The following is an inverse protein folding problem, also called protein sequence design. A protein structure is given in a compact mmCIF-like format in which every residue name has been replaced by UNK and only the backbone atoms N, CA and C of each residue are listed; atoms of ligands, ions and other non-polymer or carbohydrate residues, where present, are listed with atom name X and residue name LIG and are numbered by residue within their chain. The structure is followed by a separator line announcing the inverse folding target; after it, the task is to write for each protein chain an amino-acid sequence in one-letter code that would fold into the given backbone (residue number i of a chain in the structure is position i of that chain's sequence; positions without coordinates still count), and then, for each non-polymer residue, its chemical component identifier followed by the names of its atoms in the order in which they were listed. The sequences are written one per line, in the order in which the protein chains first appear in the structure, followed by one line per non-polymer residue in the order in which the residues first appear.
data_IF_530130740180
#
_entry.id   IF_530130740180
#
_cell.length_a   1.000
_cell.length_b   1.000
_cell.length_c   1.000
_cell.angle_alpha   90.00
_cell.angle_beta   90.00
_cell.angle_gamma   90.00
#
_symmetry.space_group_name_H-M   'P 1'
#
loop_
_entity.id
_entity.type
_entity.pdbx_description
1 polymer ?
#
# COMPACT_ATOMS: atom_id res chain seq x y z
N UNK A 1 -16.28 -1.44 -9.07
CA UNK A 1 -15.99 0.03 -9.83
C UNK A 1 -17.74 0.39 -10.07
N UNK A 2 -17.58 1.92 -10.00
CA UNK A 2 -19.03 2.55 -10.10
C UNK A 2 -19.42 2.59 -12.16
N UNK A 3 -20.26 1.86 -12.51
CA UNK A 3 -20.75 1.67 -13.82
C UNK A 3 -20.51 3.03 -15.07
N UNK A 4 -20.74 3.88 -14.48
CA UNK A 4 -20.44 5.62 -14.50
C UNK A 4 -19.40 5.87 -14.59
N UNK A 5 -18.55 5.56 -13.73
CA UNK A 5 -17.45 5.76 -14.05
C UNK A 5 -16.06 5.22 -14.59
N UNK A 6 -16.68 3.98 -14.90
CA UNK A 6 -16.41 2.98 -16.14
C UNK A 6 -16.74 3.49 -17.73
N UNK A 7 -17.73 3.46 -17.59
CA UNK A 7 -18.23 4.23 -18.74
C UNK A 7 -17.60 5.36 -19.32
N UNK A 8 -17.58 6.21 -18.32
CA UNK A 8 -16.89 7.60 -18.78
C UNK A 8 -15.44 7.57 -19.01
N UNK A 9 -14.70 6.27 -18.23
CA UNK A 9 -13.24 6.29 -19.00
C UNK A 9 -13.12 5.51 -20.21
N UNK A 10 -14.28 4.55 -20.86
CA UNK A 10 -14.66 4.03 -21.91
C UNK A 10 -14.48 5.04 -22.71
N UNK A 11 -15.23 5.90 -22.58
CA UNK A 11 -16.09 7.06 -23.98
C UNK A 11 -14.35 8.18 -24.17
N UNK A 12 -13.94 8.45 -22.68
CA UNK A 12 -12.65 9.03 -23.28
C UNK A 12 -11.31 8.64 -23.43
N UNK A 13 -11.20 7.26 -23.27
CA UNK A 13 -10.32 6.12 -24.31
C UNK A 13 -10.56 6.23 -25.66
N UNK A 14 -11.71 5.90 -26.06
CA UNK A 14 -12.19 6.00 -27.05
C UNK A 14 -12.24 7.47 -28.24
N UNK A 15 -12.47 8.47 -27.48
CA UNK A 15 -13.04 9.70 -27.94
C UNK A 15 -11.62 10.48 -28.06
N UNK A 16 -10.38 10.26 -26.84
CA UNK A 16 -9.70 11.55 -26.98
C UNK A 16 -8.55 10.93 -27.02
N UNK A 17 -7.85 11.06 -28.12
CA UNK A 17 -6.32 10.38 -28.47
C UNK A 17 -5.54 10.87 -27.39
N UNK A 18 -4.79 11.81 -27.27
CA UNK A 18 -3.93 12.00 -26.31
C UNK A 18 -4.17 11.21 -24.69
N UNK A 19 -5.60 10.69 -24.36
CA UNK A 19 -5.55 10.09 -23.20
C UNK A 19 -5.24 8.63 -23.37
N UNK A 20 -5.62 8.00 -24.71
CA UNK A 20 -5.47 6.60 -24.79
C UNK A 20 -4.01 6.73 -25.45
N UNK A 21 -3.06 7.90 -25.82
CA UNK A 21 -1.56 7.73 -25.72
C UNK A 21 -1.20 7.45 -24.32
N UNK A 22 -1.43 8.52 -23.38
CA UNK A 22 -1.34 8.62 -22.03
C UNK A 22 -1.58 6.79 -21.57
N UNK A 23 -2.55 6.47 -21.18
CA UNK A 23 -3.34 5.08 -20.73
C UNK A 23 -2.17 4.04 -21.19
N UNK A 24 -1.70 4.21 -22.63
CA UNK A 24 -0.98 3.21 -23.17
C UNK A 24 0.46 2.88 -21.99
N UNK A 25 1.44 4.53 -22.09
CA UNK A 25 2.26 4.81 -21.56
C UNK A 25 2.32 4.01 -20.22
N UNK A 26 1.52 4.71 -19.02
CA UNK A 26 0.30 4.58 -18.35
C UNK A 26 0.65 2.73 -17.71
N UNK A 27 0.24 2.39 -18.86
CA UNK A 27 0.09 0.70 -18.67
C UNK A 27 1.05 0.03 -18.69
N UNK A 28 2.55 0.37 -19.71
CA UNK A 28 3.62 -0.46 -20.02
C UNK A 28 4.52 0.09 -18.25
N UNK A 29 3.92 1.28 -18.32
CA UNK A 29 5.01 1.15 -17.03
C UNK A 29 4.68 0.87 -15.26
N UNK A 30 3.39 0.92 -15.17
CA UNK A 30 2.70 0.15 -14.50
C UNK A 30 2.97 -1.77 -14.57
N UNK A 31 2.94 -1.68 -15.30
CA UNK A 31 3.56 -3.30 -16.13
C UNK A 31 4.76 -3.74 -15.87
N UNK A 32 5.77 -2.86 -16.19
CA UNK A 32 7.13 -3.09 -15.69
C UNK A 32 7.60 -2.92 -14.28
N UNK A 33 6.70 -2.24 -13.44
CA UNK A 33 6.92 -1.74 -12.19
C UNK A 33 6.35 -2.79 -11.35
N UNK A 34 4.90 -3.65 -11.78
CA UNK A 34 4.62 -4.82 -11.22
C UNK A 34 5.19 -6.04 -11.60
N UNK A 35 5.75 -6.25 -12.47
CA UNK A 35 6.73 -7.31 -12.76
C UNK A 35 7.91 -7.06 -12.08
N UNK A 36 8.65 -5.90 -11.95
CA UNK A 36 9.99 -5.64 -11.00
C UNK A 36 9.52 -5.93 -9.79
N UNK A 37 8.45 -5.44 -8.82
CA UNK A 37 8.15 -5.97 -7.71
C UNK A 37 7.81 -7.10 -7.38
N UNK A 38 7.40 -8.40 -8.23
CA UNK A 38 6.92 -9.46 -8.48
C UNK A 38 7.94 -10.21 -8.72
N UNK A 39 9.43 -9.94 -8.71
CA UNK A 39 10.17 -10.55 -8.95
C UNK A 39 11.49 -10.27 -7.81
N UNK A 40 11.43 -9.04 -6.98
CA UNK A 40 11.55 -9.04 -5.74
C UNK A 40 11.22 -9.87 -5.18
N UNK A 41 9.66 -9.73 -4.81
CA UNK A 41 8.87 -10.65 -3.78
C UNK A 41 9.09 -11.84 -3.92
N UNK A 42 9.14 -12.56 -5.44
CA UNK A 42 9.07 -14.06 -5.21
C UNK A 42 11.06 -14.47 -4.56
N UNK A 43 12.29 -13.44 -5.11
CA UNK A 43 13.26 -13.39 -4.40
C UNK A 43 13.25 -13.73 -2.86
N UNK A 44 12.82 -12.89 -1.98
CA UNK A 44 12.19 -12.40 -0.85
C UNK A 44 11.87 -13.92 -0.27
N UNK A 45 10.83 -14.45 -1.41
CA UNK A 45 9.92 -15.48 -0.65
C UNK A 45 11.07 -16.66 -1.02
N UNK A 46 11.77 -17.06 -1.84
CA UNK A 46 13.09 -18.13 -1.79
C UNK A 46 13.61 -17.60 -0.69
N UNK A 47 14.20 -16.47 -0.35
CA UNK A 47 15.02 -16.31 0.85
C UNK A 47 14.48 -16.82 1.69
N UNK A 48 13.19 -16.56 2.06
CA UNK A 48 12.81 -16.68 3.25
C UNK A 48 12.94 -18.44 3.67
N UNK A 49 12.38 -18.85 2.46
CA UNK A 49 12.10 -20.77 2.39
C UNK A 49 13.79 -21.36 2.46
N UNK A 50 14.77 -20.48 2.23
CA UNK A 50 15.62 -21.30 2.65
C UNK A 50 16.27 -20.56 3.97
N UNK A 51 15.87 -19.78 4.99
CA UNK A 51 15.77 -19.41 5.97
C UNK A 51 14.84 -20.24 6.97
N UNK A 52 13.76 -21.05 6.32
CA UNK A 52 12.42 -21.79 7.41
C UNK A 52 12.28 -22.87 6.37
N UNK A 53 13.39 -23.86 6.45
CA UNK A 53 13.55 -24.73 5.45
C UNK A 53 12.12 -25.98 6.27
N UNK A 54 11.58 -25.74 7.21
CA UNK A 54 11.00 -26.74 7.82
C UNK A 54 9.37 -26.38 7.53
N UNK A 55 9.06 -25.20 6.81
CA UNK A 55 7.87 -24.31 6.88
C UNK A 55 7.14 -24.46 5.30
N UNK A 56 7.70 -25.80 4.64
CA UNK A 56 7.26 -26.00 3.46
C UNK A 56 5.67 -26.65 3.16
N UNK A 57 4.84 -26.30 3.38
CA UNK A 57 3.63 -26.58 3.80
C UNK A 57 2.41 -26.01 3.26
N UNK A 58 1.14 -26.33 2.86
CA UNK A 58 0.30 -25.63 2.24
C UNK A 58 -1.08 -25.40 3.56
N UNK A 59 -1.20 -24.25 3.46
CA UNK A 59 -2.86 -23.39 3.95
C UNK A 59 -3.56 -23.94 3.05
N UNK A 60 -4.78 -24.41 3.50
CA UNK A 60 -6.23 -24.01 2.85
C UNK A 60 -7.06 -23.12 3.77
N UNK A 61 -7.17 -22.31 2.67
CA UNK A 61 -8.01 -21.02 2.77
C UNK A 61 -9.71 -20.84 3.98
N UNK A 62 -10.10 -19.95 4.06
CA UNK A 62 -11.90 -20.54 4.45
C UNK A 62 -12.22 -20.50 2.84
N UNK A 63 -11.98 -19.79 2.00
CA UNK A 63 -13.02 -20.20 0.44
C UNK A 63 -12.52 -21.71 -0.04
N UNK A 64 -11.60 -21.75 0.32
CA UNK A 64 -10.99 -23.14 0.00
C UNK A 64 -9.56 -23.13 -1.27
N UNK A 65 -8.88 -21.82 -1.35
CA UNK A 65 -7.52 -21.22 -1.70
C UNK A 65 -6.83 -22.19 -1.34
N UNK A 66 -5.45 -22.29 -1.99
CA UNK A 66 -4.82 -23.15 -1.06
C UNK A 66 -2.82 -22.33 -1.70
N UNK A 67 -2.65 -22.16 -0.62
CA UNK A 67 -1.62 -21.30 -0.51
C UNK A 67 0.05 -21.64 0.08
N UNK A 68 0.75 -21.40 -0.10
CA UNK A 68 2.19 -22.12 0.52
C UNK A 68 2.07 -20.95 1.65
N UNK A 69 2.60 -21.35 3.04
CA UNK A 69 2.65 -21.31 4.12
C UNK A 69 3.17 -19.81 4.05
N UNK A 70 4.91 -19.93 3.72
CA UNK A 70 5.95 -18.24 3.21
C UNK A 70 4.83 -17.33 2.51
N UNK A 71 3.58 -18.03 2.02
CA UNK A 71 3.05 -16.57 1.08
C UNK A 71 2.10 -15.97 1.67
N UNK A 72 1.49 -16.79 2.41
CA UNK A 72 0.22 -16.29 3.32
C UNK A 72 1.39 -15.09 4.87
N UNK A 73 2.33 -15.82 4.73
CA UNK A 73 3.19 -14.71 5.54
C UNK A 73 3.50 -13.58 5.21
N UNK A 74 3.74 -13.51 4.06
CA UNK A 74 4.15 -12.70 3.35
C UNK A 74 2.97 -11.50 2.89
N UNK A 75 1.84 -12.01 2.91
CA UNK A 75 0.69 -11.34 3.24
C UNK A 75 -0.05 -10.66 4.33
N UNK A 76 0.29 -11.00 5.00
CA UNK A 76 0.43 -10.64 6.45
C UNK A 76 1.69 -9.46 6.53
N UNK A 77 3.11 -9.84 6.02
CA UNK A 77 3.45 -8.89 6.11
C UNK A 77 3.47 -7.19 5.91
N UNK A 78 2.60 -7.36 4.30
CA UNK A 78 1.86 -6.39 3.62
C UNK A 78 1.11 -5.56 4.40
N UNK A 79 0.59 -6.13 5.46
CA UNK A 79 -0.92 -5.89 5.93
C UNK A 79 0.30 -4.88 7.11
N UNK A 80 1.48 -5.44 7.27
CA UNK A 80 2.14 -4.81 9.01
C UNK A 80 2.80 -3.56 8.12
N UNK A 81 3.43 -3.76 6.97
CA UNK A 81 4.04 -2.63 6.34
C UNK A 81 2.94 -1.30 6.04
N UNK A 82 1.51 -1.69 5.39
CA UNK A 82 0.36 -0.58 5.48
C UNK A 82 0.23 -0.44 6.98
N UNK A 83 0.00 -1.32 7.97
CA UNK A 83 -0.25 -0.17 9.34
C UNK A 83 1.23 0.47 10.00
N UNK A 84 2.17 -0.43 9.40
CA UNK A 84 3.70 0.98 9.96
C UNK A 84 3.53 1.69 8.97
N UNK A 85 3.20 2.04 7.85
CA UNK A 85 3.13 3.37 7.09
C UNK A 85 2.48 4.26 7.51
N UNK A 86 1.33 3.70 7.79
CA UNK A 86 0.24 4.51 8.50
C UNK A 86 0.52 4.94 10.60
N UNK A 87 1.13 4.78 11.01
CA UNK A 87 1.92 4.73 12.23
C UNK A 87 2.85 6.08 12.55
N UNK A 88 3.39 6.22 10.93
CA UNK A 88 4.69 7.25 10.87
C UNK A 88 3.78 8.73 11.27
N UNK A 89 4.81 10.03 12.03
CA UNK A 89 4.83 10.78 12.62
C UNK A 89 5.83 11.25 10.93
N UNK A 90 5.86 12.78 10.90
CA UNK A 90 6.89 13.23 9.72
C UNK A 90 8.24 13.65 9.40
N UNK A 91 8.46 12.86 10.55
CA UNK A 91 10.11 12.23 10.53
C UNK A 91 10.62 10.80 9.40
N UNK A 92 10.03 10.33 8.86
CA UNK A 92 10.38 8.93 8.12
C UNK A 92 11.15 9.48 6.48
N UNK A 93 11.72 9.80 6.19
CA UNK A 93 12.30 9.64 4.89
C UNK A 93 12.16 8.12 4.00
N UNK A 94 12.62 7.47 4.58
CA UNK A 94 13.27 6.13 4.04
C UNK A 94 12.31 4.82 3.76
N UNK A 95 11.00 4.77 3.92
CA UNK A 95 9.91 4.13 4.14
C UNK A 95 9.69 3.26 2.87
N UNK A 96 10.40 3.12 1.81
CA UNK A 96 10.29 2.86 0.30
C UNK A 96 11.12 1.65 0.28
N UNK A 97 11.08 0.75 1.31
CA UNK A 97 12.55 -0.28 0.81
C UNK A 97 12.09 -1.47 1.39
N UNK A 98 10.79 -1.82 1.48
CA UNK A 98 9.94 -3.18 2.15
C UNK A 98 10.37 -3.49 3.49
N UNK A 99 11.21 -2.72 4.63
CA UNK A 99 11.31 -2.72 5.55
C UNK A 99 10.72 -1.93 6.72
N UNK A 100 10.64 -2.41 7.78
CA UNK A 100 9.58 -1.80 9.03
C UNK A 100 10.50 -1.32 9.95
N UNK A 101 10.60 -0.15 10.56
CA UNK A 101 11.28 -0.04 11.49
C UNK A 101 10.85 -1.16 12.72
N UNK A 102 11.73 -1.51 13.61
CA UNK A 102 11.45 -2.76 14.39
C UNK A 102 10.49 -2.14 15.63
N UNK A 103 10.84 -0.51 15.68
CA UNK A 103 10.07 0.14 17.01
C UNK A 103 9.13 0.46 16.58
N UNK A 104 8.00 -0.07 15.05
CA UNK A 104 6.78 0.29 14.97
C UNK A 104 6.21 -0.72 14.55
N UNK A 105 7.07 -2.30 14.83
CA UNK A 105 6.61 -3.97 15.09
C UNK A 105 6.03 -3.69 16.58
N UNK A 106 7.18 -3.00 17.27
CA UNK A 106 6.70 -2.96 18.45
C UNK A 106 5.14 -2.26 18.82
N UNK A 107 5.15 -1.28 18.15
CA UNK A 107 3.71 -0.62 18.32
C UNK A 107 2.63 -1.47 17.77
N UNK A 108 2.71 -1.96 16.53
CA UNK A 108 1.83 -2.65 16.16
C UNK A 108 1.58 -4.28 17.11
N UNK A 109 1.97 -4.17 17.68
CA UNK A 109 1.69 -5.49 19.02
C UNK A 109 2.37 -6.27 19.06
N UNK A 110 3.51 -6.89 18.38
CA UNK A 110 4.29 -7.73 17.97
C UNK A 110 4.70 -8.68 19.47
N UNK A 111 4.90 -7.71 20.11
CA UNK A 111 5.90 -8.57 21.23
C UNK A 111 4.59 -8.53 22.22
N UNK A 112 3.62 -8.07 22.63
CA UNK A 112 2.96 -8.43 23.25
C UNK A 112 1.76 -10.14 22.36
N UNK A 113 2.27 -10.32 21.22
CA UNK A 113 1.45 -11.67 20.52
C UNK A 113 2.29 -12.48 20.75
N UNK A 114 3.93 -12.40 20.71
CA UNK A 114 4.92 -13.80 21.18
C UNK A 114 5.05 -13.78 22.26
N UNK A 115 4.76 -12.54 23.40
CA UNK A 115 4.83 -13.09 24.70
C UNK A 115 3.39 -14.08 25.21
N UNK A 116 2.32 -13.54 24.65
CA UNK A 116 1.39 -13.72 24.82
C UNK A 116 0.64 -15.63 24.47
N UNK A 117 1.56 -16.10 23.44
CA UNK A 117 2.31 -17.42 22.91
C UNK A 117 3.33 -18.14 23.49
N UNK A 118 4.04 -17.57 24.88
CA UNK A 118 4.87 -18.01 24.92
C UNK A 118 6.27 -17.88 24.30
N UNK A 119 6.18 -17.85 23.58
CA UNK A 119 7.25 -17.45 22.24
C UNK A 119 8.76 -17.10 22.79
N UNK A 120 8.60 -15.71 23.68
CA UNK A 120 9.12 -14.65 24.17
C UNK A 120 9.01 -14.44 25.65
N UNK A 121 9.69 -14.74 26.79
CA UNK A 121 9.83 -14.26 28.13
C UNK A 121 9.51 -12.15 28.22
N UNK A 122 10.46 -11.62 27.37
CA UNK A 122 9.87 -10.21 27.92
C UNK A 122 10.74 -9.12 26.52
N UNK A 123 10.49 -8.01 26.35
CA UNK A 123 10.92 -7.25 25.13
C UNK A 123 12.26 -6.94 25.28
N UNK A 124 12.99 -7.36 26.02
CA UNK A 124 14.63 -7.17 26.10
C UNK A 124 15.22 -7.96 25.20
N UNK A 125 14.73 -9.52 25.51
CA UNK A 125 14.99 -10.79 25.13
C UNK A 125 14.50 -10.66 23.18
N UNK A 126 13.40 -10.10 22.85
CA UNK A 126 13.04 -9.94 21.67
C UNK A 126 13.72 -8.91 20.92
N UNK A 127 14.31 -7.63 21.65
CA UNK A 127 15.19 -6.89 21.05
C UNK A 127 16.48 -7.27 21.15
N UNK A 128 17.09 -7.96 21.93
CA UNK A 128 18.86 -8.17 21.33
C UNK A 128 18.42 -9.31 20.17
N UNK A 129 17.90 -10.80 20.42
CA UNK A 129 17.62 -11.29 19.18
C UNK A 129 17.25 -10.79 17.89
N UNK A 130 16.30 -9.91 17.99
CA UNK A 130 16.29 -8.97 16.50
C UNK A 130 17.37 -8.53 16.37
N UNK A 131 18.71 -7.86 17.10
CA UNK A 131 19.51 -6.52 16.46
C UNK A 131 20.81 -8.36 16.30
N UNK A 132 20.74 -9.27 16.90
CA UNK A 132 21.78 -10.38 16.29
C UNK A 132 20.93 -11.00 14.75
N UNK A 133 19.91 -11.11 14.48
CA UNK A 133 19.48 -11.16 13.16
C UNK A 133 19.52 -10.41 11.99
N UNK A 134 19.82 -9.06 12.42
CA UNK A 134 19.81 -7.53 11.90
C UNK A 134 21.38 -7.98 11.58
N UNK A 135 22.69 -8.01 12.33
CA UNK A 135 23.62 -7.94 12.22
C UNK A 135 24.26 -9.02 11.74
N UNK A 136 23.97 -10.09 11.58
CA UNK A 136 24.28 -11.53 10.30
C UNK A 136 24.21 -11.35 9.20
N UNK A 137 22.33 -11.18 8.67
CA UNK A 137 22.31 -10.05 7.48
C UNK A 137 23.24 -9.80 6.97
N UNK A 138 23.46 -8.08 7.46
CA UNK A 138 24.41 -7.48 6.75
C UNK A 138 26.15 -7.73 6.60
N UNK A 139 26.31 -8.71 7.31
CA UNK A 139 27.71 -9.40 7.14
C UNK A 139 28.00 -9.92 6.23
N UNK A 140 26.94 -10.53 5.19
CA UNK A 140 26.31 -11.75 4.23
C UNK A 140 26.64 -11.14 2.89
N UNK A 141 26.69 -9.66 3.27
CA UNK A 141 26.41 -8.90 1.71
C UNK A 141 28.09 -8.51 1.58
N UNK A 142 28.42 -8.69 0.31
CA UNK A 142 29.53 -8.46 -0.54
C UNK A 142 29.24 -6.78 -0.76
N UNK A 143 28.98 -5.71 -0.22
CA UNK A 143 28.35 -4.31 -0.64
C UNK A 143 29.97 -3.71 0.18
N UNK A 144 30.80 -3.09 -0.76
CA UNK A 144 31.89 -2.25 -0.03
C UNK A 144 31.48 -1.68 1.80
N UNK A 145 32.14 -1.71 2.50
CA UNK A 145 31.74 -0.96 3.65
C UNK A 145 31.81 0.46 3.29
N UNK A 146 31.94 1.16 2.38
CA UNK A 146 31.39 2.98 2.29
C UNK A 146 30.38 3.45 3.02
N UNK A 147 31.13 3.97 3.93
CA UNK A 147 31.09 6.03 4.73
C UNK A 147 30.03 4.72 6.40
N UNK A 148 30.03 4.32 7.02
CA UNK A 148 30.00 4.99 8.59
C UNK A 148 28.82 5.65 8.88
N UNK A 149 27.73 5.16 8.61
CA UNK A 149 26.65 5.42 8.73
C UNK A 149 26.27 4.81 10.31
N UNK A 150 26.81 4.52 11.51
CA UNK A 150 26.37 3.43 12.31
C UNK A 150 25.03 3.94 13.34
N UNK A 151 23.92 4.59 12.76
CA UNK A 151 22.97 4.65 12.80
C UNK A 151 21.79 3.48 11.69
N UNK A 152 22.59 2.82 10.95
CA UNK A 152 21.30 2.06 10.73
C UNK A 152 19.82 1.95 11.44
N UNK A 153 18.90 2.72 11.05
CA UNK A 153 17.86 2.51 11.63
C UNK A 153 17.70 0.82 11.73
N UNK A 154 16.75 0.36 12.99
CA UNK A 154 17.05 -0.76 13.15
C UNK A 154 15.57 -1.24 12.62
N UNK A 155 16.04 -1.89 11.14
CA UNK A 155 14.76 -2.09 9.83
C UNK A 155 15.02 -3.55 9.98
N UNK A 156 13.37 -4.63 9.70
CA UNK A 156 13.37 -5.83 9.59
C UNK A 156 12.80 -5.53 8.37
N UNK A 157 13.26 -6.23 7.65
CA UNK A 157 12.83 -6.83 6.00
C UNK A 157 12.37 -8.28 6.07
N UNK A 158 11.01 -8.76 5.31
CA UNK A 158 10.39 -10.08 5.43
C UNK A 158 11.04 -10.87 5.75
N UNK A 159 12.53 -11.05 4.95
CA UNK A 159 13.24 -12.55 4.98
C UNK A 159 13.82 -12.47 6.80
N UNK A 160 13.94 -11.14 7.29
CA UNK A 160 14.72 -11.07 8.92
C UNK A 160 13.13 -11.62 9.98
N UNK A 161 12.16 -11.09 9.38
CA UNK A 161 10.72 -11.58 10.34
C UNK A 161 10.55 -12.89 9.79
N UNK A 162 10.58 -13.54 9.37
CA UNK A 162 10.96 -14.59 8.69
C UNK A 162 11.78 -15.57 9.76
N UNK A 163 12.78 -15.58 9.96
CA UNK A 163 14.37 -15.83 10.67
C UNK A 163 13.64 -15.85 12.13
N UNK A 164 12.88 -14.20 12.64
CA UNK A 164 13.07 -14.28 13.88
C UNK A 164 11.70 -15.18 14.07
N UNK A 165 10.98 -15.34 13.50
CA UNK A 165 9.76 -16.18 14.02
C UNK A 165 10.02 -17.51 14.03
N UNK A 166 11.26 -17.95 13.47
CA UNK A 166 11.03 -19.52 13.18
C UNK A 166 12.30 -19.59 14.12
N UNK A 167 13.28 -18.61 14.56
CA UNK A 167 14.16 -18.81 15.97
C UNK A 167 13.29 -18.55 17.07
N UNK A 168 12.08 -17.94 17.04
CA UNK A 168 11.39 -18.40 18.71
C UNK A 168 10.67 -19.84 18.89
N UNK A 169 10.14 -19.82 17.19
CA UNK A 169 9.53 -21.38 17.67
C UNK A 169 10.08 -22.82 18.21
N UNK A 170 11.62 -22.64 17.20
CA UNK A 170 13.09 -23.71 17.63
C UNK A 170 12.52 -23.66 19.02
N UNK A 171 12.90 -22.25 19.90
CA UNK A 171 13.43 -22.21 21.03
C UNK A 171 12.21 -21.87 22.13
N UNK A 172 11.16 -22.05 21.76
CA UNK A 172 9.95 -21.99 23.10
C UNK A 172 9.34 -23.39 22.77
N UNK A 173 9.65 -24.67 22.12
CA UNK A 173 9.38 -25.83 22.42
C UNK A 173 10.08 -26.62 21.87
N UNK A 174 10.21 -28.11 23.14
CA UNK A 174 11.45 -29.13 23.08
C UNK A 174 11.01 -29.93 21.56
N UNK A 175 11.11 -29.17 20.57
CA UNK A 175 11.28 -29.87 19.21
C UNK A 175 9.71 -30.08 18.58
N UNK A 176 9.21 -30.43 19.36
CA UNK A 176 7.88 -30.82 18.69
C UNK A 176 6.84 -30.15 18.01
N UNK A 177 6.57 -28.54 18.46
CA UNK A 177 5.61 -27.60 17.62
C UNK A 177 6.27 -27.24 16.84
N UNK A 178 7.73 -26.82 16.34
CA UNK A 178 8.34 -26.20 14.95
C UNK A 178 7.42 -26.95 13.78
N UNK A 179 6.68 -28.07 13.97
CA UNK A 179 6.13 -28.24 12.71
C UNK A 179 4.79 -28.61 12.37
N UNK A 180 3.99 -27.98 13.95
CA UNK A 180 2.80 -27.92 14.27
C UNK A 180 2.61 -26.66 13.38
N UNK A 181 1.32 -26.72 12.18
CA UNK A 181 0.74 -26.31 11.50
C UNK A 181 -0.34 -24.71 12.09
N UNK A 182 -1.33 -25.40 13.08
CA UNK A 182 -2.61 -24.77 13.24
C UNK A 182 -2.23 -23.05 14.46
N UNK A 183 -1.08 -24.11 15.20
CA UNK A 183 -0.99 -22.73 16.09
C UNK A 183 -0.10 -21.70 15.54
N UNK A 184 1.05 -22.41 14.11
CA UNK A 184 1.65 -21.50 13.84
C UNK A 184 1.08 -20.12 12.79
N UNK A 185 -0.24 -20.78 11.91
CA UNK A 185 -1.18 -19.92 11.12
C UNK A 185 -1.68 -19.17 12.28
N UNK A 186 -2.52 -19.60 13.33
CA UNK A 186 -3.29 -18.87 14.65
C UNK A 186 -1.88 -17.69 15.11
N UNK A 187 -0.93 -17.70 15.37
CA UNK A 187 0.07 -17.18 15.32
C UNK A 187 0.22 -15.40 14.71
N UNK A 188 0.46 -16.21 13.29
CA UNK A 188 0.24 -15.09 12.45
C UNK A 188 -0.94 -14.31 12.01
N UNK A 189 -2.28 -14.87 12.21
CA UNK A 189 -3.74 -14.30 12.64
C UNK A 189 -3.97 -13.50 13.68
N UNK A 190 -3.28 -13.67 14.67
CA UNK A 190 -3.22 -12.87 15.99
C UNK A 190 -2.33 -11.78 15.98
N UNK A 191 -1.16 -11.73 15.08
CA UNK A 191 -0.16 -10.73 14.64
C UNK A 191 -1.02 -9.83 13.92
N UNK A 192 -1.71 -10.38 12.72
CA UNK A 192 -2.12 -9.40 11.59
C UNK A 192 -4.03 -8.53 12.46
N UNK A 193 -4.33 -9.26 13.35
CA UNK A 193 -5.29 -8.74 14.31
C UNK A 193 -5.28 -7.53 14.60
N UNK A 194 -3.96 -8.06 15.74
CA UNK A 194 -3.44 -6.96 16.67
C UNK A 194 -2.77 -5.50 16.13
N UNK A 195 -2.18 -5.99 14.94
CA UNK A 195 -2.02 -4.52 14.08
C UNK A 195 -2.73 -3.49 13.53
N UNK A 196 -3.86 -4.88 12.82
CA UNK A 196 -5.14 -3.81 12.14
C UNK A 196 -6.17 -3.12 13.36
N UNK A 197 -6.16 -3.80 14.89
CA UNK A 197 -7.01 -3.43 15.73
C UNK A 197 -6.75 -1.97 16.38
N UNK A 198 -5.11 -1.82 16.45
CA UNK A 198 -4.36 -0.39 16.76
C UNK A 198 -4.82 0.54 15.85
N UNK A 199 -5.33 0.62 14.65
CA UNK A 199 -5.83 1.53 13.83
C UNK A 199 -7.68 1.81 13.90
N UNK A 200 -8.35 0.27 14.25
CA UNK A 200 -9.68 0.38 14.76
C UNK A 200 -9.94 1.35 15.58
N UNK A 201 -9.22 1.64 16.65
CA UNK A 201 -9.40 2.71 18.11
C UNK A 201 -8.85 4.21 17.93
N UNK A 202 -8.41 4.41 16.47
CA UNK A 202 -7.62 5.59 16.20
C UNK A 202 -8.82 6.36 14.83
N UNK A 203 -9.47 5.90 14.42
CA UNK A 203 -10.28 6.79 13.65
C UNK A 203 -11.25 5.39 12.69
N UNK A 204 -12.53 5.96 12.16
CA UNK A 204 -13.04 4.61 11.08
C UNK A 204 -12.90 5.11 9.73
N UNK A 205 -12.22 6.06 9.72
CA UNK A 205 -11.23 6.08 8.10
C UNK A 205 -11.00 5.09 7.33
N UNK A 206 -11.39 5.04 5.76
CA UNK A 206 -10.61 3.81 4.69
C UNK A 206 -9.37 4.36 4.86
N UNK A 207 -8.66 2.81 5.11
CA UNK A 207 -6.85 2.76 5.02
C UNK A 207 -6.87 3.59 3.57
N UNK A 208 -7.66 3.12 2.00
CA UNK A 208 -7.14 4.01 1.05
C UNK A 208 -6.71 5.20 1.34
N UNK A 209 -7.55 6.38 1.60
CA UNK A 209 -7.68 7.82 2.12
C UNK A 209 -6.50 7.89 3.42
N UNK A 210 -6.26 7.29 4.34
CA UNK A 210 -5.12 7.71 5.14
C UNK A 210 -3.46 6.62 4.52
N UNK A 211 -3.69 5.78 3.30
CA UNK A 211 -2.72 5.54 2.94
C UNK A 211 -2.25 6.50 1.74
N UNK A 212 -3.22 7.57 0.67
CA UNK A 212 -2.99 8.28 0.09
C UNK A 212 -2.31 9.46 0.79
N UNK A 213 -2.98 9.62 2.06
CA UNK A 213 -2.77 10.62 3.03
C UNK A 213 -0.95 10.69 3.01
N UNK A 214 -1.06 10.06 3.97
CA UNK A 214 0.73 9.29 3.85
C UNK A 214 1.91 9.51 2.10
N UNK A 215 1.28 8.76 1.42
CA UNK A 215 2.17 8.88 0.33
C UNK A 215 2.38 10.69 -0.22
N UNK A 216 1.36 11.53 0.08
CA UNK A 216 1.82 13.00 -0.28
C UNK A 216 2.50 13.35 0.54
N UNK A 217 2.95 13.16 1.81
CA UNK A 217 3.90 13.39 2.85
C UNK A 217 5.19 12.78 2.76
N UNK A 218 4.90 11.65 1.83
CA UNK A 218 6.61 10.51 2.16
C UNK A 218 7.45 11.87 0.76
N UNK A 219 8.96 10.93 1.20
CA UNK A 219 9.69 11.97 0.38
C UNK A 219 10.34 13.01 1.10
N UNK A 220 12.02 13.28 0.22
CA UNK A 220 12.58 14.46 0.26
C UNK A 220 11.52 15.89 0.06
N UNK A 221 12.02 16.95 1.42
CA UNK A 221 10.98 17.89 1.46
C UNK A 221 10.44 18.98 0.24
N UNK A 222 11.17 18.28 -1.18
CA UNK A 222 10.96 18.74 -1.90
C UNK A 222 10.35 18.16 -3.29
N UNK A 223 10.38 17.21 -2.93
CA UNK A 223 9.21 15.97 -3.58
C UNK A 223 7.91 16.23 -2.48
N UNK A 224 7.83 16.15 -1.26
CA UNK A 224 6.76 15.99 -0.72
C UNK A 224 6.07 17.96 -0.71
N UNK A 225 6.87 19.14 -1.21
CA UNK A 225 6.06 20.36 -1.83
C UNK A 225 5.49 20.26 -3.31
N UNK A 226 6.17 19.17 -4.19
CA UNK A 226 5.73 19.02 -5.42
C UNK A 226 4.32 18.19 -5.56
N UNK A 227 4.30 16.91 -4.83
CA UNK A 227 3.20 15.95 -4.01
C UNK A 227 2.09 16.72 -3.81
N UNK A 228 2.69 18.16 -2.81
CA UNK A 228 1.33 18.76 -2.14
C UNK A 228 0.57 19.29 -2.82
N UNK A 229 0.78 19.83 -4.28
CA UNK A 229 1.07 21.53 -4.94
C UNK A 229 0.26 20.46 -5.97
N UNK A 230 0.12 19.15 -6.29
CA UNK A 230 -0.33 18.37 -7.25
C UNK A 230 -1.55 17.84 -6.49
N UNK A 231 -1.65 17.34 -5.72
CA UNK A 231 -2.85 17.13 -4.82
C UNK A 231 -3.75 18.01 -4.30
N UNK A 232 -3.58 19.43 -4.01
CA UNK A 232 -4.14 20.64 -3.71
C UNK A 232 -5.01 20.76 -5.34
N UNK A 233 -4.07 20.83 -6.43
CA UNK A 233 -4.64 20.65 -7.91
C UNK A 233 -5.92 19.63 -8.14
N UNK A 234 -5.73 18.76 -7.32
CA UNK A 234 -6.60 17.31 -7.94
C UNK A 234 -7.67 17.82 -6.69
N UNK A 235 -7.46 18.41 -5.58
CA UNK A 235 -8.78 18.48 -4.49
C UNK A 235 -9.56 19.63 -5.47
N UNK A 236 -9.06 20.62 -5.69
CA UNK A 236 -9.67 21.13 -6.69
C UNK A 236 -10.61 21.68 -7.92
N UNK A 237 -10.11 20.09 -8.51
CA UNK A 237 -10.31 19.61 -9.35
C UNK A 237 -12.27 18.85 -8.51
N UNK A 238 -11.74 18.18 -7.89
CA UNK A 238 -13.25 17.48 -7.14
C UNK A 238 -14.83 18.12 -6.74
N UNK A 239 -13.79 19.15 -5.58
CA UNK A 239 -14.61 19.95 -5.34
C UNK A 239 -15.34 21.18 -6.44
N UNK A 240 -14.93 21.66 -8.18
CA UNK A 240 -15.21 21.81 -8.44
C UNK A 240 -16.31 21.04 -9.29
N UNK A 241 -16.44 19.65 -9.26
CA UNK A 241 -17.06 18.58 -9.55
C UNK A 241 -18.15 18.93 -8.85
N UNK A 242 -18.08 18.82 -7.47
CA UNK A 242 -19.20 18.71 -6.84
C UNK A 242 -20.31 19.86 -6.81
N UNK A 243 -19.43 21.19 -6.82
CA UNK A 243 -20.50 22.27 -7.10
C UNK A 243 -21.05 22.63 -8.79
N UNK A 244 -20.14 22.13 -10.07
CA UNK A 244 -20.96 21.40 -11.07
C UNK A 244 -22.23 20.53 -11.01
N UNK A 245 -22.27 19.59 -10.06
CA UNK A 245 -23.22 18.72 -10.04
C UNK A 245 -24.38 19.57 -9.49
N UNK A 246 -24.18 20.23 -8.38
CA UNK A 246 -25.18 20.65 -7.66
C UNK A 246 -25.89 21.36 -8.80
N UNK A 247 -25.12 22.62 -9.62
CA UNK A 247 -26.07 23.53 -10.48
C UNK A 247 -26.35 22.66 -11.54
N UNK A 248 -26.32 21.82 -11.98
CA UNK A 248 -26.50 20.77 -13.22
C UNK A 248 -27.92 20.11 -12.56
N UNK A 249 -27.86 19.20 -11.72
CA UNK A 249 -29.24 19.56 -11.00
C UNK A 249 -30.34 19.99 -10.61
N UNK A 250 -30.08 21.11 -10.35
CA UNK A 250 -31.05 22.15 -10.14
C UNK A 250 -31.36 22.88 -11.02
N UNK A 251 -30.93 22.75 -12.78
CA UNK A 251 -30.87 23.75 -13.65
C UNK A 251 -31.61 23.15 -14.71
N UNK A 252 -32.88 23.60 -15.22
CA UNK A 252 -33.46 23.29 -16.29
C UNK A 252 -33.05 24.53 -17.47
N UNK A 253 -31.74 23.75 -18.22
CA UNK A 253 -30.69 24.62 -18.69
C UNK A 253 -30.72 23.72 -20.11
N UNK A 254 -31.72 24.06 -20.97
CA UNK A 254 -31.87 23.55 -22.24
C UNK A 254 -30.56 23.56 -23.03
N UNK A 255 -29.29 24.17 -22.75
CA UNK A 255 -28.23 23.77 -23.73
C UNK A 255 -27.52 22.40 -23.23
N UNK A 256 -27.87 22.12 -22.22
CA UNK A 256 -27.59 20.34 -21.86
C UNK A 256 -27.83 19.41 -22.70
N UNK A 257 -29.33 19.72 -23.23
CA UNK A 257 -29.89 19.10 -24.49
C UNK A 257 -29.18 19.03 -25.84
N UNK A 258 -28.46 19.54 -25.89
CA UNK A 258 -27.70 20.11 -27.64
C UNK A 258 -26.38 19.55 -27.22
N UNK A 259 -25.72 19.16 -25.80
CA UNK A 259 -24.73 18.46 -25.95
C UNK A 259 -25.09 16.44 -26.83
N UNK A 260 -23.53 16.51 -27.24
CA UNK A 260 -23.46 15.15 -27.29
C UNK A 260 -23.64 14.13 -26.40
N UNK A 261 -24.26 13.09 -26.17
CA UNK A 261 -24.84 12.28 -25.37
C UNK A 261 -23.38 11.57 -24.51
N UNK A 262 -22.66 11.52 -25.28
CA UNK A 262 -20.90 10.47 -24.63
C UNK A 262 -20.12 12.02 -23.82
N UNK A 263 -20.57 13.22 -24.27
CA UNK A 263 -19.98 14.23 -23.38
C UNK A 263 -20.09 14.68 -22.14
N UNK A 264 -21.86 14.28 -22.09
CA UNK A 264 -22.86 13.87 -20.73
C UNK A 264 -22.55 12.63 -20.03
N UNK A 265 -21.93 11.43 -20.59
CA UNK A 265 -21.89 10.34 -20.00
C UNK A 265 -20.42 10.59 -19.03
N UNK A 266 -19.80 11.42 -19.91
CA UNK A 266 -18.47 11.53 -19.31
C UNK A 266 -18.46 12.61 -17.96
N UNK A 267 -19.26 13.37 -18.25
CA UNK A 267 -19.38 14.29 -16.84
C UNK A 267 -20.15 13.75 -15.95
N UNK A 268 -21.03 12.87 -15.83
CA UNK A 268 -22.08 12.30 -14.97
C UNK A 268 -20.43 11.19 -14.49
N UNK A 269 -19.72 10.69 -14.98
CA UNK A 269 -18.92 9.93 -14.57
C UNK A 269 -17.86 10.29 -14.05
N UNK A 270 -17.09 11.71 -13.89
CA UNK A 270 -16.85 12.54 -13.37
C UNK A 270 -17.67 12.81 -11.78
N UNK A 271 -18.61 13.35 -11.88
CA UNK A 271 -19.64 13.30 -11.00
C UNK A 271 -19.92 11.70 -9.56
N UNK A 272 -19.84 11.00 -10.33
CA UNK A 272 -19.85 10.11 -9.31
C UNK A 272 -18.42 9.54 -8.96
N UNK A 273 -17.55 9.71 -9.71
CA UNK A 273 -16.20 9.46 -9.05
C UNK A 273 -15.63 10.55 -8.16
N UNK A 274 -16.52 11.68 -8.41
CA UNK A 274 -15.77 12.67 -7.19
C UNK A 274 -16.51 12.93 -5.57
N UNK A 275 -17.80 11.68 -6.21
CA UNK A 275 -18.29 11.41 -4.63
C UNK A 275 -17.47 10.22 -4.05
N UNK A 276 -16.95 9.54 -4.76
CA UNK A 276 -16.38 7.86 -4.33
C UNK A 276 -15.07 7.97 -3.48
N UNK A 277 -15.00 8.45 -2.22
CA UNK A 277 -13.75 8.57 -1.28
C UNK A 277 -12.60 7.87 -2.06
N UNK A 278 -12.22 6.38 -2.08
CA UNK A 278 -11.40 5.58 -2.28
C UNK A 278 -11.08 5.40 -4.00
N UNK A 279 -12.26 5.51 -4.53
CA UNK A 279 -11.87 6.20 -6.37
C UNK A 279 -10.65 7.56 -6.34
N UNK A 280 -11.29 8.75 -5.43
CA UNK A 280 -10.27 9.74 -5.23
C UNK A 280 -9.30 9.83 -5.00
N UNK A 281 -9.30 8.91 -3.87
CA UNK A 281 -7.65 8.68 -2.96
C UNK A 281 -6.98 7.77 -4.12
N UNK A 282 -8.15 7.15 -4.36
CA UNK A 282 -6.29 6.08 -5.62
C UNK A 282 -6.02 7.27 -6.95
N UNK A 283 -7.19 7.97 -7.70
CA UNK A 283 -6.97 8.82 -8.28
C UNK A 283 -5.66 9.87 -8.07
N UNK A 284 -6.07 10.59 -7.03
CA UNK A 284 -5.18 11.17 -6.28
C UNK A 284 -3.51 10.53 -6.29
N UNK A 285 -3.62 9.34 -5.66
CA UNK A 285 -1.73 8.98 -5.83
C UNK A 285 -1.68 9.44 -7.02
N UNK A 286 -2.17 8.28 -8.10
CA UNK A 286 -1.76 8.31 -9.33
C UNK A 286 -1.47 9.42 -10.11
N UNK A 287 -2.17 10.22 -9.65
CA UNK A 287 -1.94 11.88 -9.98
C UNK A 287 -0.86 12.79 -9.83
N UNK A 288 -0.54 12.36 -8.61
CA UNK A 288 0.66 12.77 -8.18
C UNK A 288 1.81 12.70 -8.81
N UNK A 289 1.95 10.98 -8.95
CA UNK A 289 3.24 10.71 -9.01
C UNK A 289 3.32 10.78 -11.04
N UNK A 290 2.31 10.44 -11.76
CA UNK A 290 2.47 10.10 -12.66
C UNK A 290 2.07 11.43 -14.25
N UNK A 291 2.97 11.90 -14.22
CA UNK A 291 2.93 13.34 -15.33
C UNK A 291 2.19 13.17 -16.60
N UNK A 292 2.00 11.66 -16.92
CA UNK A 292 1.06 11.42 -18.03
C UNK A 292 -0.56 11.60 -17.59
N UNK A 293 -1.05 11.37 -16.83
CA UNK A 293 -1.91 11.43 -16.02
C UNK A 293 -2.36 12.83 -15.46
N UNK A 294 -1.49 13.25 -15.20
CA UNK A 294 -1.65 15.27 -15.21
C UNK A 294 -2.04 15.57 -16.08
N UNK A 295 -1.48 15.53 -17.13
CA UNK A 295 -1.97 16.20 -18.65
C UNK A 295 -3.26 15.50 -18.94
N UNK A 296 -3.65 14.18 -19.27
CA UNK A 296 -5.03 13.26 -19.01
C UNK A 296 -6.17 14.33 -18.39
N UNK A 297 -6.02 14.45 -16.66
CA UNK A 297 -7.03 14.88 -15.63
C UNK A 297 -7.27 16.56 -16.29
N UNK A 298 -5.90 17.24 -16.88
CA UNK A 298 -5.52 18.81 -17.26
C UNK A 298 -6.79 18.99 -17.91
N UNK A 299 -6.56 17.99 -19.14
CA UNK A 299 -7.27 18.09 -20.35
C UNK A 299 -8.87 17.71 -20.22
N UNK A 300 -9.15 16.49 -19.13
CA UNK A 300 -10.33 16.20 -19.01
C UNK A 300 -11.40 17.21 -17.82
N UNK A 301 -10.49 18.01 -17.34
CA UNK A 301 -11.23 19.11 -16.44
C UNK A 301 -11.36 20.20 -17.50
N UNK A 302 -10.12 20.59 -18.10
CA UNK A 302 -10.51 21.67 -19.45
C UNK A 302 -11.96 21.46 -19.83
N UNK A 303 -11.71 19.92 -20.44
CA UNK A 303 -13.28 19.65 -21.44
C UNK A 303 -14.27 19.92 -21.08
N UNK A 304 -14.52 19.62 -19.46
CA UNK A 304 -15.70 19.62 -19.02
C UNK A 304 -15.92 20.77 -18.01
N UNK A 305 -14.96 22.31 -18.18
CA UNK A 305 -15.48 23.37 -18.02
C UNK A 305 -15.74 24.44 -18.92
N UNK A 306 -15.77 24.06 -20.23
CA UNK A 306 -16.18 24.11 -21.44
C UNK A 306 -17.05 23.78 -21.84
N UNK A 307 -18.01 22.76 -20.95
CA UNK A 307 -19.54 21.97 -20.91
C UNK A 307 -20.21 22.62 -19.98
N UNK A 308 -19.87 23.02 -18.89
CA UNK A 308 -21.00 23.94 -17.64
C UNK A 308 -20.79 25.56 -17.97
N UNK A 309 -19.41 25.98 -18.51
CA UNK A 309 -19.66 27.23 -18.96
C UNK A 309 -20.51 27.78 -20.21
#
# INVERSE_FOLDING_TARGET
MEPAVLRSFTVLFEDYLPIRLAGRRIYKHLNNVMEEVRLERIGEIERAREVCSGWEWIITEDDGEQQHFIEYARCIWDNLMDEALLLGGEENHSRETGVIPFHHLLHLGLDQVLMQNQLVTDRAKLEFITKQIILEEGSNSDAEPDSLDLQRDESISFVEFMRLLYHFTLTSSGSQTANDQAPLIKLLQTIKETAMSSRQKQNAQDASTLLAAAAIRSGSSNACKKRQKHSDQFDHYVSTFSVWESKFLNGDDTRLAKQPPRRLEILRGCFEGAKNESVVAALKIVYMDFAALRLGGDLIFKLMSKLVR
#
